data_IF_586850157035
#
_entry.id   IF_586850157035
#
_cell.length_a   1.000
_cell.length_b   1.000
_cell.length_c   1.000
_cell.angle_alpha   90.00
_cell.angle_beta   90.00
_cell.angle_gamma   90.00
#
_symmetry.space_group_name_H-M   'P 1'
#
loop_
_entity.id
_entity.type
_entity.pdbx_description
1 polymer ?
#
# COMPACT_ATOMS: atom_id res chain seq x y z
N UNK A 1 24.79 -9.22 10.38
CA UNK A 1 23.47 -9.65 10.31
C UNK A 1 22.74 -9.66 9.25
N UNK A 2 21.81 -10.39 8.32
CA UNK A 2 20.92 -10.23 7.19
C UNK A 2 20.17 -9.13 7.46
N UNK A 3 20.29 -8.05 6.52
CA UNK A 3 19.53 -6.82 6.71
C UNK A 3 17.64 -7.46 6.64
N UNK A 4 16.59 -6.89 7.14
CA UNK A 4 15.64 -6.94 6.84
C UNK A 4 14.99 -6.28 5.58
N UNK A 5 14.08 -6.80 5.00
CA UNK A 5 13.70 -6.55 3.79
C UNK A 5 12.25 -5.44 3.59
N UNK A 6 11.58 -4.59 3.07
CA UNK A 6 10.31 -4.92 2.29
C UNK A 6 10.32 -4.88 1.18
N UNK A 7 8.92 -5.08 0.52
CA UNK A 7 8.85 -4.54 -0.60
C UNK A 7 7.28 -3.79 -0.73
N UNK A 8 7.29 -2.29 -0.94
CA UNK A 8 6.38 -1.78 -1.43
C UNK A 8 6.08 -1.85 -2.79
N UNK A 9 4.24 -1.52 -2.72
CA UNK A 9 3.73 -1.55 -4.46
C UNK A 9 3.46 -0.17 -4.95
N UNK A 10 3.67 0.43 -5.33
CA UNK A 10 3.22 1.84 -5.97
C UNK A 10 4.11 3.03 -5.42
N UNK A 11 5.43 2.24 -5.44
CA UNK A 11 6.25 3.00 -4.53
C UNK A 11 6.86 4.37 -5.27
N UNK A 12 6.37 5.11 -6.55
CA UNK A 12 6.72 6.03 -7.42
C UNK A 12 6.01 7.65 -6.84
N UNK A 13 5.46 7.52 -5.77
CA UNK A 13 4.82 8.33 -5.52
C UNK A 13 4.29 8.40 -4.21
N UNK A 14 3.38 9.93 -3.88
CA UNK A 14 3.13 9.66 -2.79
C UNK A 14 3.18 8.70 -1.08
N UNK A 15 2.14 8.23 -1.10
CA UNK A 15 2.66 7.02 0.55
C UNK A 15 3.76 5.95 0.07
N UNK A 16 3.53 5.48 -0.91
CA UNK A 16 4.57 4.62 -1.06
C UNK A 16 5.66 4.80 -1.10
N UNK A 17 6.13 6.00 -2.01
CA UNK A 17 7.49 7.01 -1.96
C UNK A 17 7.86 7.43 -0.37
N UNK A 18 7.26 8.06 0.64
CA UNK A 18 7.01 8.01 1.83
C UNK A 18 7.37 7.20 2.76
N UNK A 19 7.03 5.88 2.23
CA UNK A 19 7.29 4.60 2.80
C UNK A 19 8.96 4.20 2.92
N UNK A 20 9.27 3.48 1.11
CA UNK A 20 10.51 3.52 1.16
C UNK A 20 11.26 4.62 1.49
N UNK A 21 11.13 5.80 1.47
CA UNK A 21 12.03 6.67 2.60
C UNK A 21 12.30 6.21 4.24
N UNK A 22 10.97 6.12 4.51
CA UNK A 22 11.04 5.83 6.24
C UNK A 22 11.21 4.13 6.53
N UNK A 23 11.11 3.41 5.71
CA UNK A 23 12.46 2.07 5.59
C UNK A 23 13.70 2.26 5.42
N UNK A 24 13.86 2.98 4.20
CA UNK A 24 15.47 2.98 3.84
C UNK A 24 15.89 3.94 5.14
N UNK A 25 15.30 4.85 5.95
CA UNK A 25 15.95 5.72 7.01
C UNK A 25 16.23 4.11 8.21
N UNK A 26 15.63 3.63 8.37
CA UNK A 26 15.08 2.57 9.65
C UNK A 26 16.46 1.51 9.33
N UNK A 27 16.75 1.84 8.01
CA UNK A 27 18.22 0.72 7.77
C UNK A 27 17.45 -0.99 7.08
N UNK A 28 16.38 -0.79 6.42
CA UNK A 28 15.67 -1.83 5.91
C UNK A 28 16.50 -1.84 4.15
N UNK A 29 16.58 -3.01 3.79
CA UNK A 29 15.99 -2.85 2.21
C UNK A 29 15.23 -2.97 1.35
N UNK A 30 14.88 -1.78 0.60
CA UNK A 30 13.98 -1.90 -0.01
C UNK A 30 13.26 -2.18 -1.19
N UNK A 31 12.94 -2.59 -1.66
CA UNK A 31 12.37 -3.13 -2.67
C UNK A 31 10.96 -2.25 -3.26
N UNK A 32 10.62 -1.48 -3.99
CA UNK A 32 10.01 -0.81 -4.70
C UNK A 32 9.42 -0.82 -6.01
N UNK A 33 8.03 -1.24 -6.26
CA UNK A 33 7.47 -1.21 -7.43
C UNK A 33 6.67 -0.32 -7.84
N UNK A 34 6.42 -0.31 -9.27
CA UNK A 34 5.22 0.48 -10.24
C UNK A 34 5.10 0.14 -11.20
N UNK A 35 3.83 0.16 -11.84
CA UNK A 35 3.80 -0.65 -13.01
C UNK A 35 3.86 0.68 -14.26
N UNK A 36 3.53 1.75 -13.85
CA UNK A 36 3.87 3.11 -15.39
C UNK A 36 5.09 3.73 -15.27
N UNK A 37 5.13 4.50 -13.86
CA UNK A 37 5.91 5.67 -13.22
C UNK A 37 7.21 4.84 -13.13
N UNK A 38 8.08 4.25 -14.18
CA UNK A 38 9.26 3.50 -13.90
C UNK A 38 10.23 4.93 -13.46
N UNK A 39 10.08 5.97 -14.89
CA UNK A 39 11.72 6.98 -14.26
C UNK A 39 11.28 7.39 -13.23
N UNK A 40 9.79 7.57 -12.60
CA UNK A 40 10.03 8.50 -11.54
C UNK A 40 10.30 7.03 -9.85
N UNK A 41 9.82 6.04 -10.33
CA UNK A 41 10.66 4.95 -9.46
C UNK A 41 11.92 5.16 -9.02
N UNK A 42 12.57 5.45 -10.48
CA UNK A 42 14.40 5.02 -10.80
C UNK A 42 14.74 6.45 -9.75
N UNK A 43 14.53 7.47 -9.59
CA UNK A 43 14.64 9.06 -9.82
C UNK A 43 14.05 8.45 -8.26
N UNK A 44 13.33 8.23 -7.42
CA UNK A 44 13.39 7.46 -5.95
C UNK A 44 14.28 6.32 -5.53
N UNK A 45 14.80 5.47 -6.64
CA UNK A 45 15.67 4.96 -6.01
C UNK A 45 17.47 5.89 -6.05
N UNK A 46 17.48 6.65 -7.14
CA UNK A 46 18.77 7.23 -7.11
C UNK A 46 18.96 7.95 -6.12
N UNK A 47 17.72 8.83 -4.92
CA UNK A 47 17.64 9.22 -4.23
C UNK A 47 18.09 8.70 -2.94
N UNK A 48 17.61 7.39 -2.54
CA UNK A 48 18.07 6.56 -2.13
C UNK A 48 19.58 5.78 -1.62
N UNK A 49 19.68 6.11 -2.79
CA UNK A 49 21.51 5.49 -3.52
C UNK A 49 22.38 6.92 -2.87
N UNK A 50 21.84 7.90 -3.52
CA UNK A 50 22.42 8.54 -3.14
C UNK A 50 22.89 9.10 -1.65
N UNK A 51 21.65 8.93 -0.69
CA UNK A 51 21.40 8.96 0.70
C UNK A 51 22.42 7.84 1.37
N UNK A 52 22.90 7.28 0.39
CA UNK A 52 23.51 5.32 1.25
C UNK A 52 22.89 4.50 1.83
N UNK A 53 21.52 4.58 1.43
CA UNK A 53 20.27 3.23 1.62
C UNK A 53 20.45 2.38 0.82
N UNK A 54 20.14 1.03 0.91
CA UNK A 54 20.33 -0.30 0.06
C UNK A 54 18.86 -0.34 -0.51
N UNK A 55 18.27 -0.05 -1.68
CA UNK A 55 17.41 -0.10 -2.30
C UNK A 55 17.46 -0.99 -4.11
N UNK A 56 15.78 -1.43 -4.54
CA UNK A 56 16.37 -1.77 -5.44
C UNK A 56 14.63 -2.03 -6.10
N UNK A 57 14.62 -1.81 -7.50
CA UNK A 57 13.65 -1.18 -8.04
C UNK A 57 13.07 -2.62 -8.56
N UNK A 58 11.70 -3.05 -8.76
CA UNK A 58 10.78 -4.27 -9.27
C UNK A 58 9.80 -3.68 -10.32
N UNK A 59 10.00 -3.19 -11.17
CA UNK A 59 8.80 -2.78 -11.98
C UNK A 59 8.18 -3.94 -12.38
N UNK A 60 7.06 -4.18 -12.90
CA UNK A 60 5.26 -4.71 -13.09
C UNK A 60 4.33 -4.66 -12.36
N UNK A 61 3.47 -4.97 -13.38
CA UNK A 61 2.15 -4.95 -12.38
C UNK A 61 1.64 -6.04 -11.66
N UNK A 62 1.79 -5.31 -10.58
CA UNK A 62 1.23 -6.26 -9.14
C UNK A 62 -0.28 -6.55 -9.22
N UNK A 63 -0.92 -6.06 -10.15
CA UNK A 63 -2.63 -6.55 -10.63
C UNK A 63 -2.32 -7.89 -11.76
N UNK A 64 -1.12 -8.17 -11.94
CA UNK A 64 -0.82 -9.64 -13.13
C UNK A 64 0.28 -10.86 -12.47
N UNK A 65 -0.33 -11.80 -12.07
CA UNK A 65 0.32 -12.93 -11.52
C UNK A 65 1.85 -13.18 -12.19
N UNK A 66 1.83 -13.23 -13.55
CA UNK A 66 3.06 -13.25 -13.83
C UNK A 66 4.34 -12.45 -13.95
N UNK A 67 3.51 -11.14 -13.90
CA UNK A 67 4.47 -9.72 -13.41
C UNK A 67 5.01 -10.08 -11.82
N UNK A 68 3.98 -10.34 -10.70
CA UNK A 68 4.57 -10.17 -9.66
C UNK A 68 5.34 -11.95 -9.46
N UNK A 69 5.16 -12.75 -10.36
CA UNK A 69 5.94 -13.67 -10.08
C UNK A 69 7.58 -13.55 -10.67
N UNK A 70 7.47 -12.61 -11.31
CA UNK A 70 8.60 -11.82 -12.43
C UNK A 70 9.56 -11.15 -11.12
N UNK A 71 8.92 -10.19 -10.27
CA UNK A 71 9.36 -9.25 -9.48
C UNK A 71 10.14 -9.87 -8.19
N UNK A 72 8.90 -10.80 -7.88
CA UNK A 72 9.55 -11.85 -6.90
C UNK A 72 10.67 -12.86 -6.88
N UNK A 73 11.19 -13.06 -8.75
CA UNK A 73 12.18 -14.03 -9.11
C UNK A 73 13.33 -13.09 -9.13
N UNK A 74 13.35 -11.45 -9.10
CA UNK A 74 14.45 -10.41 -9.04
C UNK A 74 14.63 -10.12 -7.53
N UNK A 75 13.95 -10.42 -6.80
CA UNK A 75 14.36 -9.96 -5.05
C UNK A 75 14.79 -10.89 -4.72
N UNK A 76 14.66 -12.18 -5.18
CA UNK A 76 15.10 -13.67 -4.85
C UNK A 76 16.35 -13.48 -4.87
N UNK A 77 16.90 -12.61 -5.93
CA UNK A 77 18.66 -12.50 -6.49
C UNK A 77 19.42 -11.87 -5.65
N UNK A 78 18.78 -11.07 -4.66
CA UNK A 78 19.38 -10.02 -3.59
C UNK A 78 18.73 -10.89 -1.98
N UNK A 79 17.39 -11.36 -1.77
CA UNK A 79 17.47 -11.86 -0.54
C UNK A 79 16.28 -12.86 -0.67
N UNK A 80 15.86 -13.80 0.17
CA UNK A 80 15.05 -14.88 -0.47
C UNK A 80 13.33 -14.67 -0.27
N UNK A 81 13.01 -13.43 0.30
CA UNK A 81 11.85 -12.79 0.16
C UNK A 81 11.42 -12.02 1.34
N UNK A 82 10.46 -10.94 0.98
CA UNK A 82 10.48 -9.72 2.19
C UNK A 82 9.88 -10.20 3.37
N UNK A 83 10.74 -9.92 4.16
CA UNK A 83 9.75 -9.09 5.78
C UNK A 83 8.77 -8.64 6.24
N UNK A 84 8.35 -7.65 5.19
CA UNK A 84 7.47 -6.49 5.24
C UNK A 84 6.96 -6.63 4.20
N UNK A 85 5.67 -6.50 3.55
CA UNK A 85 4.84 -6.27 2.38
C UNK A 85 4.05 -5.16 2.71
N UNK A 86 4.12 -3.56 2.11
CA UNK A 86 3.29 -2.63 1.81
C UNK A 86 2.45 -3.05 0.50
N UNK A 87 1.10 -3.34 0.50
CA UNK A 87 0.27 -3.22 -0.27
C UNK A 87 0.04 -2.19 -0.72
N UNK A 88 0.42 -1.08 -1.35
CA UNK A 88 0.11 0.53 -1.26
C UNK A 88 -0.70 1.04 -2.64
N UNK A 89 0.16 -0.15 -3.85
CA UNK A 89 -0.68 0.42 -4.78
C UNK A 89 -2.28 0.53 -5.27
N UNK A 90 -2.69 1.41 -6.07
CA UNK A 90 -3.91 1.56 -6.06
C UNK A 90 -4.51 2.62 -6.80
N UNK A 91 -5.66 2.69 -7.56
CA UNK A 91 -6.14 4.09 -8.28
C UNK A 91 -7.37 4.29 -7.86
N UNK A 92 -8.11 5.34 -8.43
CA UNK A 92 -9.29 5.83 -8.00
C UNK A 92 -10.19 5.95 -9.28
N UNK A 93 -11.83 6.20 -9.32
CA UNK A 93 -12.69 6.61 -10.06
C UNK A 93 -13.46 7.36 -9.42
N UNK A 94 -13.76 8.53 -10.34
CA UNK A 94 -14.47 9.14 -9.79
C UNK A 94 -15.99 9.32 -10.66
N UNK A 95 -17.06 8.98 -10.41
CA UNK A 95 -18.38 9.08 -11.44
C UNK A 95 -19.56 8.31 -11.14
N UNK A 96 -20.59 8.46 -11.47
CA UNK A 96 -21.80 7.94 -11.33
C UNK A 96 -21.52 5.95 -12.22
N UNK A 97 -22.16 5.36 -11.17
CA UNK A 97 -22.12 4.08 -11.28
C UNK A 97 -22.99 3.95 -12.73
N UNK A 98 -23.92 4.70 -12.89
CA UNK A 98 -24.30 4.62 -14.75
C UNK A 98 -23.24 4.48 -15.59
N UNK A 99 -22.78 5.27 -15.47
CA UNK A 99 -21.38 5.87 -16.33
C UNK A 99 -20.31 4.78 -16.42
N UNK A 100 -19.88 4.14 -15.49
CA UNK A 100 -18.96 3.18 -15.58
C UNK A 100 -18.81 2.30 -16.23
N UNK A 101 -17.77 1.96 -17.05
CA UNK A 101 -17.76 1.08 -17.86
C UNK A 101 -16.81 -0.37 -17.19
N UNK A 102 -17.42 -1.67 -17.83
CA UNK A 102 -16.92 -3.13 -17.18
C UNK A 102 -15.56 -2.72 -16.87
N UNK A 103 -14.77 -2.13 -17.96
CA UNK A 103 -13.39 -1.36 -17.85
C UNK A 103 -12.84 -1.17 -16.89
N UNK A 104 -13.61 -0.02 -16.64
CA UNK A 104 -12.80 0.67 -15.13
C UNK A 104 -13.52 0.50 -14.04
N UNK A 105 -14.49 -0.79 -13.80
CA UNK A 105 -14.77 -1.93 -12.62
C UNK A 105 -13.84 -2.71 -12.69
N UNK A 106 -13.10 -3.42 -13.41
CA UNK A 106 -12.27 -4.34 -13.51
C UNK A 106 -10.56 -3.94 -13.49
N UNK A 107 -10.45 -2.42 -14.02
CA UNK A 107 -9.26 -2.08 -13.69
C UNK A 107 -9.34 -1.75 -11.86
N UNK A 108 -10.19 -1.19 -11.76
CA UNK A 108 -10.16 -0.80 -10.06
C UNK A 108 -10.18 -1.92 -8.97
N UNK A 109 -10.72 -2.93 -9.39
CA UNK A 109 -10.55 -4.43 -8.55
C UNK A 109 -9.13 -5.23 -9.03
N UNK A 110 -8.82 -4.76 -10.67
CA UNK A 110 -7.12 -5.49 -10.64
C UNK A 110 -6.09 -4.65 -10.06
N UNK A 111 -6.48 -3.47 -10.29
CA UNK A 111 -5.09 -2.74 -9.40
C UNK A 111 -5.28 -2.45 -7.78
N UNK A 112 -6.60 -2.55 -7.24
CA UNK A 112 -6.59 -2.10 -5.60
C UNK A 112 -6.73 -3.65 -5.02
N UNK A 113 -7.35 -4.24 -4.89
CA UNK A 113 -7.37 -5.37 -4.52
C UNK A 113 -6.28 -6.73 -4.84
N UNK A 114 -6.63 -7.06 -6.43
CA UNK A 114 -5.78 -8.28 -7.07
C UNK A 114 -4.61 -8.19 -6.78
N UNK A 115 -4.13 -6.78 -6.99
CA UNK A 115 -2.59 -6.71 -6.27
C UNK A 115 -1.96 -7.15 -5.32
N UNK A 116 -2.97 -6.99 -4.22
CA UNK A 116 -2.68 -7.20 -2.95
C UNK A 116 -2.60 -9.30 -2.52
N UNK A 117 -3.70 -9.30 -3.33
CA UNK A 117 -3.83 -11.00 -3.35
C UNK A 117 -2.78 -11.49 -4.09
N UNK A 118 -2.21 -10.91 -5.18
CA UNK A 118 -0.93 -11.69 -5.78
C UNK A 118 0.25 -11.68 -4.94
N UNK A 119 0.67 -10.36 -4.54
CA UNK A 119 1.51 -9.69 -3.68
C UNK A 119 1.83 -10.70 -2.46
N UNK A 120 0.75 -10.75 -1.91
CA UNK A 120 0.33 -11.25 -0.36
C UNK A 120 1.01 -13.02 -0.96
N UNK A 121 0.15 -13.45 -1.52
CA UNK A 121 0.38 -15.10 -1.69
C UNK A 121 1.96 -15.19 -2.34
N UNK A 122 2.36 -14.26 -3.15
CA UNK A 122 3.76 -14.40 -3.55
C UNK A 122 4.69 -14.29 -2.35
N UNK A 123 4.25 -13.17 -1.07
CA UNK A 123 5.75 -13.11 -0.57
C UNK A 123 5.43 -14.31 0.88
N UNK A 124 4.02 -14.91 0.92
CA UNK A 124 3.65 -15.84 1.93
C UNK A 124 4.69 -17.60 2.38
N UNK A 125 5.13 -17.74 0.77
CA UNK A 125 6.09 -18.80 1.53
C UNK A 125 7.33 -18.95 2.49
N UNK A 126 7.89 -17.68 1.93
CA UNK A 126 9.22 -17.36 2.50
C UNK A 126 8.37 -16.82 3.97
N UNK A 127 7.30 -15.88 4.16
CA UNK A 127 7.19 -15.55 5.67
C UNK A 127 7.02 -16.61 6.54
N UNK A 128 6.05 -17.49 6.06
CA UNK A 128 5.75 -19.28 6.72
C UNK A 128 7.02 -19.38 6.95
N UNK A 129 8.30 -19.56 6.25
CA UNK A 129 9.38 -20.62 6.58
C UNK A 129 10.15 -20.22 7.78
N UNK A 130 9.69 -18.68 7.45
CA UNK A 130 10.79 -17.88 8.51
C UNK A 130 9.73 -17.87 10.27
N UNK A 131 8.69 -18.00 10.01
CA UNK A 131 7.50 -18.25 10.91
C UNK A 131 7.34 -16.15 11.34
N UNK A 132 7.89 -15.27 10.50
CA UNK A 132 7.74 -14.24 10.81
C UNK A 132 7.46 -13.39 9.40
N UNK A 133 6.42 -12.23 9.31
CA UNK A 133 6.20 -11.25 8.69
C UNK A 133 5.01 -10.54 8.82
N UNK A 134 4.92 -9.55 7.93
CA UNK A 134 4.25 -8.61 8.44
C UNK A 134 3.31 -7.92 6.89
N UNK A 135 2.22 -7.85 6.39
CA UNK A 135 1.69 -7.21 5.63
C UNK A 135 0.63 -6.50 6.02
N UNK A 136 1.13 -4.96 5.47
CA UNK A 136 0.07 -4.24 5.57
C UNK A 136 -0.55 -3.56 4.43
N UNK A 137 -1.73 -3.53 4.48
CA UNK A 137 -2.31 -3.02 3.10
C UNK A 137 -3.29 -1.10 3.37
N UNK A 138 -2.59 -0.49 2.19
CA UNK A 138 -3.14 0.89 2.61
C UNK A 138 -4.50 0.79 1.85
N UNK A 139 -5.67 0.77 2.72
CA UNK A 139 -7.36 0.97 2.55
C UNK A 139 -7.44 2.31 2.23
N UNK A 140 -8.56 2.50 2.96
CA UNK A 140 -9.28 3.61 2.64
C UNK A 140 -10.58 3.56 3.94
N UNK A 141 -10.76 5.20 4.25
CA UNK A 141 -12.29 5.30 4.88
C UNK A 141 -13.38 5.27 4.04
N UNK A 142 -13.47 4.91 2.78
CA UNK A 142 -14.52 4.64 1.76
C UNK A 142 -14.75 2.72 1.80
N UNK A 143 -13.65 2.18 2.06
CA UNK A 143 -13.64 1.22 2.32
C UNK A 143 -14.60 0.66 3.82
N UNK A 144 -14.75 1.57 4.39
CA UNK A 144 -15.43 0.76 5.81
C UNK A 144 -17.00 1.82 5.34
N UNK A 145 -17.10 2.64 5.18
CA UNK A 145 -18.60 3.49 4.86
C UNK A 145 -19.18 3.99 3.21
N UNK A 146 -18.20 3.41 2.83
CA UNK A 146 -18.43 3.78 1.48
C UNK A 146 -18.37 5.40 0.90
N UNK A 147 -18.53 5.61 -0.38
CA UNK A 147 -18.87 7.24 -1.01
C UNK A 147 -19.53 7.05 -2.13
N UNK A 148 -20.26 8.37 -2.49
CA UNK A 148 -20.88 8.46 -3.54
C UNK A 148 -20.08 9.06 -4.62
N UNK A 149 -20.25 7.96 -5.96
CA UNK A 149 -18.92 8.10 -6.86
C UNK A 149 -17.90 7.46 -7.03
N UNK A 150 -17.60 6.99 -6.05
CA UNK A 150 -17.17 6.31 -5.63
C UNK A 150 -17.03 4.51 -5.32
N UNK A 151 -18.20 3.73 -5.77
CA UNK A 151 -18.84 2.63 -6.00
C UNK A 151 -17.74 1.66 -6.21
N UNK A 152 -17.36 1.67 -7.54
CA UNK A 152 -16.02 0.43 -7.29
C UNK A 152 -14.48 0.48 -6.61
N UNK A 153 -14.40 1.74 -6.40
CA UNK A 153 -13.27 2.01 -5.69
C UNK A 153 -13.73 1.69 -3.99
N UNK A 154 -14.76 2.22 -3.64
CA UNK A 154 -15.24 2.06 -2.01
C UNK A 154 -15.14 0.07 -2.00
N UNK A 155 -16.11 -0.36 -3.17
CA UNK A 155 -15.99 -1.99 -3.34
C UNK A 155 -14.87 -2.39 -3.04
N UNK A 156 -13.37 -1.79 -4.06
CA UNK A 156 -12.45 -2.85 -3.81
C UNK A 156 -11.09 -2.87 -2.60
N UNK A 157 -11.63 -1.36 -1.99
CA UNK A 157 -10.87 -1.06 -0.43
C UNK A 157 -11.76 -2.16 0.53
N UNK A 158 -12.87 -1.74 0.55
CA UNK A 158 -14.14 -3.29 1.22
C UNK A 158 -13.44 -4.41 1.35
N UNK A 159 -13.15 -4.63 -0.33
CA UNK A 159 -12.80 -5.76 -0.48
C UNK A 159 -11.50 -6.45 0.33
N UNK A 160 -10.43 -5.35 -0.06
CA UNK A 160 -9.52 -5.33 0.98
C UNK A 160 -9.54 -5.64 2.15
N UNK A 161 -10.73 -4.90 3.09
CA UNK A 161 -10.16 -5.30 4.53
C UNK A 161 -11.12 -6.53 4.93
N UNK A 162 -11.95 -7.14 3.62
CA UNK A 162 -12.30 -8.28 3.96
C UNK A 162 -10.77 -9.77 3.70
N UNK A 163 -10.12 -8.99 2.56
CA UNK A 163 -8.96 -9.93 2.82
C UNK A 163 -7.54 -9.71 3.63
N UNK A 164 -7.78 -8.86 4.40
CA UNK A 164 -6.79 -8.40 5.53
C UNK A 164 -7.16 -9.16 7.04
N UNK A 165 -8.81 -9.04 7.03
CA UNK A 165 -9.04 -10.27 8.14
C UNK A 165 -9.30 -11.49 7.99
N UNK A 166 -9.33 -11.93 6.91
CA UNK A 166 -9.47 -13.35 6.65
C UNK A 166 -7.64 -14.07 7.04
N UNK A 167 -6.71 -13.04 6.29
CA UNK A 167 -5.41 -13.68 6.01
C UNK A 167 -4.84 -13.53 7.62
N UNK A 168 -5.16 -12.37 8.22
CA UNK A 168 -4.74 -12.57 9.65
C UNK A 168 -5.30 -13.53 10.57
N UNK A 169 -6.36 -14.07 10.06
CA UNK A 169 -6.96 -15.18 11.14
C UNK A 169 -5.95 -16.75 10.34
N UNK A 170 -5.75 -16.73 9.23
CA UNK A 170 -5.20 -18.11 8.36
C UNK A 170 -3.27 -17.56 8.66
N UNK A 171 -2.94 -16.80 8.73
CA UNK A 171 -1.48 -16.39 9.35
C UNK A 171 -1.25 -16.51 10.40
N UNK A 172 -2.03 -15.90 11.32
CA UNK A 172 -1.31 -16.25 13.23
C UNK A 172 -0.69 -17.05 13.56
N UNK A 173 -1.41 -18.45 13.28
CA UNK A 173 -0.42 -19.59 13.89
C UNK A 173 1.35 -19.32 13.25
N UNK A 174 1.34 -19.03 12.31
CA UNK A 174 2.51 -18.75 11.39
C UNK A 174 3.54 -17.61 12.17
N UNK A 175 2.77 -16.76 13.08
CA UNK A 175 3.19 -15.43 13.80
C UNK A 175 3.74 -14.34 12.13
N UNK A 176 2.38 -14.43 11.60
CA UNK A 176 2.30 -13.33 10.63
C UNK A 176 1.12 -12.68 10.76
N UNK A 177 1.48 -11.43 10.78
CA UNK A 177 0.70 -10.03 10.65
C UNK A 177 0.17 -9.72 10.20
N UNK A 178 -1.59 -9.04 9.98
CA UNK A 178 -1.75 -8.42 8.46
C UNK A 178 -3.08 -7.69 8.66
N UNK A 179 -2.84 -6.39 8.94
CA UNK A 179 -3.79 -5.35 9.38
C UNK A 179 -3.78 -4.20 7.57
N UNK A 180 -4.41 -3.24 8.09
CA UNK A 180 -5.33 -2.12 7.08
C UNK A 180 -4.84 -0.60 7.93
N UNK A 181 -4.22 0.09 6.76
CA UNK A 181 -4.50 1.45 7.05
C UNK A 181 -5.49 2.13 6.25
N UNK A 182 -6.84 2.36 7.10
CA UNK A 182 -8.14 3.06 6.20
C UNK A 182 -7.58 4.12 6.67
N UNK A 183 -7.29 5.12 5.39
CA UNK A 183 -6.48 6.58 5.07
C UNK A 183 -8.22 7.49 4.82
N UNK A 184 -7.92 8.49 5.63
CA UNK A 184 -8.76 9.39 4.97
C UNK A 184 -8.08 10.26 3.89
N UNK A 185 -8.09 11.69 3.52
CA UNK A 185 -7.71 12.25 2.91
C UNK A 185 -6.41 12.38 2.80
N UNK A 186 -5.25 12.23 2.15
CA UNK A 186 -4.18 12.40 2.11
C UNK A 186 -3.14 13.13 1.15
N UNK A 187 -2.65 13.92 1.16
CA UNK A 187 -2.05 15.40 0.40
C UNK A 187 -1.32 14.51 -0.65
N UNK A 188 -2.01 13.53 -1.99
CA UNK A 188 -1.15 13.03 -2.95
C UNK A 188 -1.34 13.54 -4.07
N UNK A 189 -1.16 13.11 -4.91
CA UNK A 189 -1.04 13.28 -6.72
C UNK A 189 -2.69 12.61 -6.67
N UNK A 190 -3.24 11.90 -6.27
CA UNK A 190 -4.50 11.31 -6.62
C UNK A 190 -5.21 12.24 -6.08
N UNK A 191 -5.41 13.35 -5.46
CA UNK A 191 -6.00 14.37 -5.17
C UNK A 191 -5.72 15.65 -5.94
N UNK A 192 -4.39 15.96 -6.70
CA UNK A 192 -4.02 16.24 -7.58
C UNK A 192 -5.23 17.57 -8.20
N UNK A 193 -6.40 17.01 -8.93
CA UNK A 193 -6.91 17.32 -9.43
C UNK A 193 -8.16 18.52 -9.15
N UNK A 194 -8.50 18.80 -7.88
CA UNK A 194 -9.08 19.22 -6.94
C UNK A 194 -8.41 20.93 -7.55
N UNK A 195 -9.80 21.61 -7.63
CA UNK A 195 -9.28 23.13 -7.31
C UNK A 195 -8.96 23.52 -6.17
N UNK A 196 -8.96 24.88 -6.14
CA UNK A 196 -8.45 25.48 -5.05
C UNK A 196 -9.39 25.30 -4.21
N UNK A 197 -10.69 25.62 -4.37
CA UNK A 197 -12.17 25.78 -3.83
C UNK A 197 -12.66 24.59 -2.97
N UNK A 198 -12.57 23.28 -4.18
CA UNK A 198 -12.73 21.83 -3.64
C UNK A 198 -11.92 21.80 -2.78
N UNK A 199 -10.44 21.70 -3.01
CA UNK A 199 -9.40 21.04 -1.82
C UNK A 199 -9.83 22.03 -0.74
N UNK A 200 -10.42 23.73 -0.46
CA UNK A 200 -10.76 23.91 0.89
C UNK A 200 -12.00 23.61 1.19
N UNK A 201 -12.76 23.05 0.37
CA UNK A 201 -14.45 23.07 1.12
C UNK A 201 -13.69 21.34 1.84
N UNK A 202 -13.26 20.65 0.60
CA UNK A 202 -12.91 19.06 1.56
C UNK A 202 -11.60 19.19 2.26
N UNK A 203 -11.18 19.99 3.23
CA UNK A 203 -10.21 20.19 4.14
C UNK A 203 -11.25 20.80 5.61
N UNK A 204 -12.11 21.68 5.46
CA UNK A 204 -13.07 22.08 6.10
C UNK A 204 -14.72 20.82 6.30
N UNK A 205 -14.64 19.92 5.92
CA UNK A 205 -15.04 18.86 5.91
C UNK A 205 -14.25 17.90 6.91
N UNK A 206 -12.60 17.75 7.00
CA UNK A 206 -11.82 16.71 7.84
C UNK A 206 -11.93 17.84 9.10
N UNK A 207 -12.16 17.07 10.24
CA UNK A 207 -12.44 17.56 11.73
C UNK A 207 -11.17 18.14 12.14
N UNK A 208 -9.73 17.60 11.59
CA UNK A 208 -8.71 18.06 11.64
C UNK A 208 -7.79 18.94 11.12
N UNK A 209 -8.97 19.54 10.37
CA UNK A 209 -8.72 20.94 9.36
C UNK A 209 -7.94 21.02 8.69
N UNK A 210 -7.49 19.75 8.26
CA UNK A 210 -6.28 19.77 7.31
C UNK A 210 -6.36 18.10 6.07
N UNK A 211 -5.85 18.28 5.26
CA UNK A 211 -5.03 16.99 5.24
C UNK A 211 -4.45 16.01 5.73
N UNK A 212 -4.09 14.79 5.59
CA UNK A 212 -3.08 14.06 6.72
C UNK A 212 -1.59 14.44 5.10
N UNK A 213 -0.67 13.23 5.62
CA UNK A 213 0.52 13.49 4.95
C UNK A 213 1.28 12.15 4.30
N UNK A 214 1.68 11.66 3.37
CA UNK A 214 2.22 10.78 2.99
C UNK A 214 2.89 10.21 3.60
N UNK A 215 4.04 11.22 4.70
CA UNK A 215 4.93 10.83 5.59
C UNK A 215 4.29 10.74 7.16
N UNK A 216 2.87 10.90 7.00
CA UNK A 216 1.93 9.89 8.90
C UNK A 216 1.45 9.03 8.16
N UNK A 217 1.22 9.05 6.97
CA UNK A 217 0.68 7.14 6.94
C UNK A 217 2.07 6.25 6.59
N UNK A 218 2.85 6.94 6.46
CA UNK A 218 4.69 6.06 6.37
C UNK A 218 4.83 5.68 7.73
N UNK A 219 4.76 6.44 8.44
CA UNK A 219 5.09 6.10 9.71
C UNK A 219 4.24 5.45 10.57
N UNK A 220 2.89 5.29 10.28
CA UNK A 220 1.91 4.37 11.12
C UNK A 220 2.34 2.93 10.33
N UNK A 221 2.66 2.86 9.10
CA UNK A 221 3.05 1.82 8.56
C UNK A 221 4.24 1.25 9.02
N UNK A 222 5.16 1.85 8.84
CA UNK A 222 6.46 1.75 9.96
C UNK A 222 6.32 1.22 11.40
N UNK A 223 5.46 2.02 11.95
CA UNK A 223 5.25 1.33 13.34
C UNK A 223 4.46 0.09 13.78
N UNK A 224 3.59 -0.04 12.93
CA UNK A 224 2.70 -1.20 12.48
C UNK A 224 3.74 -2.33 12.12
N UNK A 225 4.68 -2.16 11.28
CA UNK A 225 5.66 -3.46 11.00
C UNK A 225 6.88 -3.92 12.12
N UNK A 226 7.13 -2.84 12.75
CA UNK A 226 7.67 -2.90 13.63
C UNK A 226 7.27 -3.35 15.49
N UNK A 227 6.54 -2.68 16.03
CA UNK A 227 5.84 -2.59 16.94
C UNK A 227 5.05 -3.18 17.78
N UNK A 228 4.07 -4.18 16.53
CA UNK A 228 2.98 -4.57 17.38
C UNK A 228 2.73 -5.98 17.40
N UNK A 229 3.89 -6.88 17.71
CA UNK A 229 3.34 -8.62 17.11
C UNK A 229 2.52 -8.96 17.74
N UNK A 230 1.49 -8.80 18.36
CA UNK A 230 0.12 -9.12 18.73
C UNK A 230 -1.15 -8.48 18.20
N UNK A 231 -0.92 -7.53 17.67
CA UNK A 231 -2.24 -6.43 16.51
C UNK A 231 -1.97 -7.41 15.08
N UNK A 232 -3.43 -7.88 14.86
CA UNK A 232 -3.71 -8.97 13.67
C UNK A 232 -4.97 -8.27 13.22
N UNK A 233 -5.28 -8.68 11.80
CA UNK A 233 -6.64 -8.30 11.32
C UNK A 233 -7.37 -6.92 11.59
N UNK A 234 -6.34 -5.47 12.15
CA UNK A 234 -6.98 -5.09 12.43
C UNK A 234 -7.25 -3.49 10.79
N UNK A 235 -7.78 -2.70 11.21
CA UNK A 235 -8.73 -2.03 10.13
C UNK A 235 -8.44 -0.44 10.87
N UNK A 236 -7.07 -0.11 10.70
CA UNK A 236 -6.82 1.22 11.37
C UNK A 236 -7.09 2.46 10.65
N UNK A 237 -7.98 3.56 11.26
CA UNK A 237 -8.29 4.79 10.51
C UNK A 237 -7.25 5.60 10.61
N UNK A 238 -6.80 6.38 9.74
CA UNK A 238 -5.83 7.71 10.07
C UNK A 238 -7.00 8.49 8.58
N UNK A 239 -7.79 9.18 8.99
CA UNK A 239 -8.54 9.94 8.83
C UNK A 239 -9.11 11.58 9.07
N UNK A 240 -8.18 11.65 10.60
CA UNK A 240 -8.48 13.38 10.74
C UNK A 240 -9.45 13.08 11.64
N UNK A 241 -10.47 12.26 11.72
CA UNK A 241 -11.47 12.35 12.58
C UNK A 241 -12.68 12.07 11.74
N UNK A 242 -12.63 11.74 10.75
CA UNK A 242 -13.53 11.88 9.24
C UNK A 242 -14.45 10.73 9.44
N UNK A 243 -14.00 9.80 9.68
CA UNK A 243 -15.34 8.84 10.07
C UNK A 243 -15.08 8.46 11.55
#
# INVERSE_FOLDING_TARGET
>A
MKKKSVLITGASRGIGRACAFRFAQAGYFVFMNCRQSVAALNDVKKQLLADGYFCEAVPGDAGHSADVAQMFSRMRKICDGPDVLVNNAGISYIGLLTDMTDQDWEEILHSNLSSAFYCSRAALPYMISQKRGKIINISSMWGRVGASCEAAYSASKAGLNGLTMALAKELAPSNIQVNAIACGVIDTAMNADFSGEERSALMEEVPAGRFGTPEETADLVYDLAENHPYLTGQIIGLDGGMI
#
